data_IF_196766205702
#
_entry.id   IF_196766205702
#
_cell.length_a   1.000
_cell.length_b   1.000
_cell.length_c   1.000
_cell.angle_alpha   90.00
_cell.angle_beta   90.00
_cell.angle_gamma   90.00
#
_symmetry.space_group_name_H-M   'P 1'
#
loop_
_entity.id
_entity.type
_entity.pdbx_description
1 polymer ?
#
# COMPACT_ATOMS: atom_id res chain seq x y z
N UNK A 1 -50.79 -61.80 28.66
CA UNK A 1 -49.87 -62.64 29.64
C UNK A 1 -48.82 -62.19 30.15
N UNK A 2 -48.30 -62.26 31.62
CA UNK A 2 -47.20 -62.02 31.97
C UNK A 2 -46.73 -60.67 32.20
N UNK A 3 -47.06 -59.78 33.03
CA UNK A 3 -46.11 -59.63 34.07
C UNK A 3 -44.69 -59.83 34.17
N UNK A 4 -44.30 -58.43 34.86
CA UNK A 4 -43.72 -57.85 36.16
C UNK A 4 -42.72 -57.95 36.59
N UNK A 5 -41.71 -57.26 36.32
CA UNK A 5 -41.14 -57.05 38.03
C UNK A 5 -40.66 -55.35 37.95
N UNK A 6 -41.00 -54.87 39.03
CA UNK A 6 -39.91 -53.84 39.61
C UNK A 6 -39.00 -54.08 40.53
N UNK A 7 -37.81 -53.55 40.31
CA UNK A 7 -36.66 -53.09 41.30
C UNK A 7 -35.66 -52.26 40.72
N UNK A 8 -34.92 -51.65 41.18
CA UNK A 8 -34.76 -50.96 42.86
C UNK A 8 -33.63 -49.90 42.64
N UNK A 9 -34.02 -48.67 42.78
CA UNK A 9 -33.23 -47.86 43.47
C UNK A 9 -31.36 -47.66 43.44
N UNK A 10 -30.92 -46.54 42.73
CA UNK A 10 -29.87 -46.03 43.50
C UNK A 10 -29.62 -44.66 42.82
N UNK A 11 -30.03 -43.73 43.73
CA UNK A 11 -29.58 -42.23 44.01
C UNK A 11 -28.60 -42.00 43.95
N UNK A 12 -27.68 -42.06 42.74
CA UNK A 12 -26.51 -41.08 42.78
C UNK A 12 -26.04 -39.86 42.69
N UNK A 13 -26.51 -39.00 44.06
CA UNK A 13 -25.99 -37.46 44.27
C UNK A 13 -24.85 -37.16 43.47
N UNK A 14 -24.71 -36.97 42.28
CA UNK A 14 -23.12 -36.42 41.67
C UNK A 14 -23.00 -34.74 41.99
N UNK A 15 -22.22 -34.58 42.92
CA UNK A 15 -22.12 -33.23 43.00
C UNK A 15 -20.64 -32.83 42.03
N UNK A 16 -21.55 -31.72 40.97
CA UNK A 16 -20.72 -31.03 39.71
C UNK A 16 -20.19 -29.93 40.96
N UNK A 17 -18.69 -30.32 41.26
CA UNK A 17 -17.84 -28.64 41.57
C UNK A 17 -17.94 -28.37 40.52
N UNK A 18 -18.52 -27.06 40.18
CA UNK A 18 -17.86 -26.00 38.83
C UNK A 18 -16.81 -25.29 39.37
N UNK A 19 -15.34 -26.04 39.12
CA UNK A 19 -14.50 -25.02 39.16
C UNK A 19 -14.67 -24.48 38.19
N UNK A 20 -14.79 -22.78 38.23
CA UNK A 20 -14.81 -21.81 37.32
C UNK A 20 -13.17 -21.07 36.98
N UNK A 21 -13.07 -22.03 36.06
CA UNK A 21 -11.92 -21.54 34.83
C UNK A 21 -12.16 -19.60 35.01
N UNK A 22 -11.03 -19.06 35.86
CA UNK A 22 -10.92 -17.74 35.11
C UNK A 22 -10.11 -17.61 33.84
N UNK A 23 -10.50 -17.53 33.11
CA UNK A 23 -9.36 -17.21 31.41
C UNK A 23 -9.43 -15.88 31.76
N UNK A 24 -7.66 -16.21 32.08
CA UNK A 24 -6.63 -14.94 32.34
C UNK A 24 -6.44 -14.79 30.55
N UNK A 25 -7.22 -13.64 29.84
CA UNK A 25 -7.12 -13.25 28.77
C UNK A 25 -5.97 -12.64 28.51
N UNK A 26 -4.74 -13.10 28.09
CA UNK A 26 -3.68 -13.31 27.62
C UNK A 26 -3.52 -11.57 26.42
N UNK A 27 -3.42 -10.96 27.31
CA UNK A 27 -2.85 -9.44 26.36
C UNK A 27 -1.73 -9.90 25.47
N UNK A 28 -2.29 -10.10 24.38
CA UNK A 28 -1.64 -9.82 23.16
C UNK A 28 -0.68 -8.77 23.26
N UNK A 29 0.72 -8.67 22.92
CA UNK A 29 1.43 -7.85 23.50
C UNK A 29 1.59 -7.16 22.29
N UNK A 30 1.54 -6.26 22.31
CA UNK A 30 1.21 -5.21 21.60
C UNK A 30 2.64 -4.83 20.57
N UNK A 31 2.24 -5.13 19.42
CA UNK A 31 3.28 -5.30 18.36
C UNK A 31 4.24 -4.31 18.02
N UNK A 32 5.86 -4.23 18.55
CA UNK A 32 6.43 -3.16 18.59
C UNK A 32 6.26 -2.16 17.14
N UNK A 33 6.00 -0.94 17.67
CA UNK A 33 6.22 -0.27 15.99
C UNK A 33 7.42 -0.46 15.35
N UNK A 34 7.26 -1.37 14.40
CA UNK A 34 8.38 -1.54 13.16
C UNK A 34 8.96 -0.30 12.86
N UNK A 35 10.00 0.00 12.85
CA UNK A 35 10.98 1.47 12.21
C UNK A 35 10.64 1.52 11.40
N UNK A 36 9.89 2.87 10.85
CA UNK A 36 9.48 3.34 9.82
C UNK A 36 10.80 3.44 8.96
N UNK A 37 10.97 3.15 7.93
CA UNK A 37 12.22 2.82 6.88
C UNK A 37 11.65 4.32 5.96
N UNK A 38 12.81 5.16 5.99
CA UNK A 38 12.75 5.97 4.97
C UNK A 38 13.57 6.35 3.71
N UNK A 39 13.28 6.11 2.50
CA UNK A 39 13.98 6.38 1.30
C UNK A 39 14.07 7.71 0.87
N UNK A 40 15.32 8.73 0.93
CA UNK A 40 15.39 9.70 -0.07
C UNK A 40 15.85 9.44 -1.57
N UNK A 41 15.23 9.57 -2.63
CA UNK A 41 15.74 9.59 -4.07
C UNK A 41 15.79 10.93 -4.68
N UNK A 42 16.88 10.49 -5.57
CA UNK A 42 16.67 11.92 -6.47
C UNK A 42 16.39 11.06 -7.82
N UNK A 43 15.52 12.38 -8.37
CA UNK A 43 14.55 11.87 -9.81
C UNK A 43 15.64 12.67 -11.13
N UNK A 44 15.62 11.48 -12.51
CA UNK A 44 15.58 12.25 -13.00
C UNK A 44 14.34 11.48 -14.16
N UNK A 45 13.64 12.96 -14.56
CA UNK A 45 12.52 12.76 -15.21
C UNK A 45 12.78 12.51 -16.98
N UNK A 46 12.11 11.25 -17.17
CA UNK A 46 12.23 10.89 -19.02
C UNK A 46 10.90 12.05 -19.62
N UNK A 47 10.87 12.30 -20.94
CA UNK A 47 9.87 12.77 -21.56
C UNK A 47 8.85 11.81 -21.22
N UNK A 48 8.00 12.50 -20.81
CA UNK A 48 6.77 11.63 -20.61
C UNK A 48 5.82 11.96 -22.13
N UNK A 49 4.64 10.43 -22.08
CA UNK A 49 4.36 11.05 -23.19
C UNK A 49 2.73 10.98 -23.08
N UNK A 50 2.06 11.91 -23.30
CA UNK A 50 0.47 12.30 -23.45
C UNK A 50 -0.16 10.88 -24.50
N UNK A 51 -0.82 9.98 -23.88
CA UNK A 51 -1.93 9.39 -24.95
C UNK A 51 -3.08 9.46 -25.02
N UNK A 52 -3.76 10.11 -26.24
CA UNK A 52 -4.61 11.06 -26.73
C UNK A 52 -5.48 9.89 -27.32
N UNK A 53 -6.99 9.12 -26.64
CA UNK A 53 -7.67 8.28 -26.58
C UNK A 53 -8.71 8.83 -27.97
N UNK A 54 -9.55 9.84 -27.72
CA UNK A 54 -10.50 10.20 -27.92
C UNK A 54 -10.22 10.80 -29.14
N UNK A 55 -8.64 11.31 -29.74
CA UNK A 55 -8.00 12.28 -30.94
C UNK A 55 -9.06 13.31 -31.16
N UNK A 56 -8.74 14.14 -30.12
CA UNK A 56 -9.69 15.35 -30.16
C UNK A 56 -8.45 16.68 -30.15
N UNK A 57 -7.12 16.09 -29.80
CA UNK A 57 -6.17 17.26 -30.19
C UNK A 57 -5.51 17.61 -28.72
N UNK A 58 -6.02 17.15 -27.28
CA UNK A 58 -5.89 18.30 -26.12
C UNK A 58 -6.09 17.09 -25.70
N UNK A 59 -5.68 17.35 -23.75
CA UNK A 59 -6.22 15.93 -22.46
C UNK A 59 -7.55 16.64 -22.87
N UNK A 60 -8.20 15.40 -22.51
CA UNK A 60 -9.85 15.21 -22.24
C UNK A 60 -9.62 13.92 -21.03
N UNK A 61 -10.86 13.85 -20.55
CA UNK A 61 -11.56 12.88 -19.62
C UNK A 61 -11.23 11.43 -20.52
N UNK A 62 -10.04 10.50 -19.57
CA UNK A 62 -10.15 8.90 -19.78
C UNK A 62 -7.98 9.31 -21.15
N UNK A 63 -8.17 10.33 -21.16
CA UNK A 63 -6.48 10.42 -21.58
C UNK A 63 -5.46 10.34 -20.65
N UNK A 64 -3.95 9.33 -20.75
CA UNK A 64 -3.61 8.87 -19.47
C UNK A 64 -1.67 9.33 -20.50
N UNK A 65 -1.27 9.84 -19.30
CA UNK A 65 -0.13 9.83 -19.20
C UNK A 65 0.26 8.67 -19.24
N UNK A 66 1.65 8.52 -19.90
CA UNK A 66 3.00 7.89 -19.64
C UNK A 66 4.45 8.01 -19.04
N UNK A 67 5.09 7.56 -18.00
CA UNK A 67 5.79 7.85 -17.54
C UNK A 67 7.18 6.86 -17.48
N UNK A 68 8.35 6.88 -17.22
CA UNK A 68 9.46 6.18 -17.28
C UNK A 68 10.43 7.01 -16.21
N UNK A 69 10.67 7.31 -15.33
CA UNK A 69 11.97 7.57 -14.58
C UNK A 69 13.08 7.25 -13.95
N UNK A 70 14.09 7.91 -13.91
CA UNK A 70 15.21 7.05 -12.96
C UNK A 70 15.50 7.57 -11.69
N UNK A 71 15.78 6.76 -10.83
CA UNK A 71 16.03 6.96 -9.52
C UNK A 71 17.44 6.48 -9.49
N UNK A 72 18.10 8.06 -8.50
CA UNK A 72 19.21 7.92 -8.07
C UNK A 72 19.29 8.03 -6.33
N UNK A 73 20.05 7.68 -5.96
CA UNK A 73 20.21 7.80 -4.32
C UNK A 73 22.11 7.98 -4.46
N UNK A 74 22.34 9.24 -3.39
CA UNK A 74 24.13 9.70 -3.30
C UNK A 74 24.43 9.97 -4.41
N UNK A 75 23.93 10.58 -5.86
CA UNK A 75 24.81 10.33 -7.19
C UNK A 75 24.79 9.33 -7.83
N UNK A 76 24.50 8.30 -7.30
CA UNK A 76 24.38 7.17 -7.91
C UNK A 76 22.96 6.52 -8.56
N UNK A 77 22.55 5.93 -10.14
CA UNK A 77 21.47 5.43 -10.49
C UNK A 77 21.49 4.12 -9.94
N UNK A 78 20.43 3.93 -9.01
CA UNK A 78 19.86 2.29 -8.04
C UNK A 78 18.55 1.74 -8.78
N UNK A 79 17.67 2.32 -9.84
CA UNK A 79 16.32 1.73 -10.03
C UNK A 79 15.98 3.00 -10.74
N UNK A 80 14.38 2.53 -11.08
CA UNK A 80 13.55 3.08 -12.17
C UNK A 80 12.44 3.33 -11.31
N UNK A 81 11.40 4.15 -12.20
CA UNK A 81 10.24 3.83 -11.71
C UNK A 81 9.49 4.49 -13.21
N UNK A 82 7.93 3.55 -13.52
CA UNK A 82 7.49 3.89 -14.47
C UNK A 82 5.90 3.60 -13.70
N UNK A 83 5.16 4.06 -14.62
CA UNK A 83 3.59 3.90 -14.59
C UNK A 83 3.10 4.88 -15.69
N UNK A 84 1.54 4.88 -15.35
CA UNK A 84 0.23 5.84 -16.06
C UNK A 84 -0.36 6.87 -14.91
N UNK A 85 -0.98 7.36 -15.85
CA UNK A 85 -1.62 8.49 -14.88
C UNK A 85 -2.98 8.92 -15.81
N UNK A 86 -4.17 8.08 -15.78
CA UNK A 86 -5.18 8.71 -16.53
C UNK A 86 -6.20 9.85 -15.49
N UNK A 87 -6.00 10.92 -16.99
CA UNK A 87 -6.56 11.79 -16.46
C UNK A 87 -8.33 11.93 -16.03
N UNK A 88 -8.90 12.49 -14.78
CA UNK A 88 -10.16 11.87 -14.41
C UNK A 88 -10.89 13.52 -13.91
N UNK A 89 -10.17 14.50 -14.66
CA UNK A 89 -11.22 15.56 -14.49
C UNK A 89 -9.65 16.61 -15.78
N UNK A 90 -10.61 16.91 -16.38
CA UNK A 90 -9.63 17.94 -17.76
C UNK A 90 -9.86 19.06 -17.05
N UNK A 91 -10.76 19.89 -16.58
CA UNK A 91 -10.68 21.09 -16.50
C UNK A 91 -10.17 21.54 -14.54
N UNK A 92 -10.11 20.53 -13.79
CA UNK A 92 -8.99 20.82 -12.89
C UNK A 92 -7.68 20.15 -13.06
N UNK A 93 -6.98 19.93 -13.85
CA UNK A 93 -5.99 18.96 -14.41
C UNK A 93 -5.21 18.13 -13.68
N UNK A 94 -6.79 17.37 -13.09
CA UNK A 94 -6.85 16.06 -12.64
C UNK A 94 -6.71 14.94 -12.98
N UNK A 95 -5.40 14.47 -12.33
CA UNK A 95 -5.00 12.80 -12.51
C UNK A 95 -5.01 12.07 -11.81
N UNK A 96 -4.83 10.69 -12.12
CA UNK A 96 -4.81 9.56 -11.14
C UNK A 96 -3.23 8.60 -11.35
N UNK A 97 -2.34 9.04 -10.30
CA UNK A 97 -1.39 8.61 -11.27
C UNK A 97 -1.33 6.72 -10.15
N UNK A 98 -0.91 5.83 -11.11
CA UNK A 98 -0.38 4.99 -10.61
C UNK A 98 1.18 4.24 -10.77
N UNK A 99 2.08 3.57 -10.04
CA UNK A 99 3.43 3.76 -10.41
C UNK A 99 3.92 2.59 -9.88
N UNK A 100 4.98 2.36 -10.21
CA UNK A 100 6.01 1.32 -9.48
C UNK A 100 7.31 1.69 -9.85
N UNK A 101 8.18 1.37 -8.60
CA UNK A 101 9.44 1.45 -8.40
C UNK A 101 10.36 0.45 -9.00
N UNK A 102 11.60 0.39 -9.05
CA UNK A 102 12.14 -0.84 -9.38
C UNK A 102 13.48 -0.35 -8.42
N UNK A 103 13.88 -0.87 -6.93
CA UNK A 103 15.07 -0.51 -6.39
C UNK A 103 15.69 -1.94 -6.18
N UNK A 104 16.90 -1.77 -5.44
CA UNK A 104 17.47 -2.73 -5.23
C UNK A 104 16.83 -3.90 -4.08
N UNK A 105 16.45 -4.52 -4.47
CA UNK A 105 15.83 -5.99 -3.62
C UNK A 105 13.75 -6.36 -3.42
N UNK A 106 13.76 -5.05 -4.53
CA UNK A 106 12.33 -5.51 -4.82
C UNK A 106 11.91 -4.10 -4.98
N UNK A 107 10.48 -4.29 -5.57
CA UNK A 107 9.67 -3.08 -5.40
C UNK A 107 8.40 -2.50 -4.94
N UNK A 108 8.35 -1.21 -5.20
CA UNK A 108 7.52 -0.54 -4.54
C UNK A 108 6.16 -0.16 -5.15
N UNK A 109 5.00 -0.35 -4.90
CA UNK A 109 3.76 0.29 -5.94
C UNK A 109 2.99 1.25 -5.58
N UNK A 110 2.98 2.36 -5.83
CA UNK A 110 2.14 3.58 -5.61
C UNK A 110 1.43 3.74 -6.16
N UNK A 111 0.37 5.07 -5.45
CA UNK A 111 -0.65 5.63 -6.27
C UNK A 111 -1.13 7.03 -5.43
N UNK A 112 -2.00 7.45 -6.76
CA UNK A 112 -2.25 8.78 -5.93
C UNK A 112 -3.07 9.78 -6.90
N UNK A 113 -4.31 10.25 -6.23
CA UNK A 113 -4.67 11.92 -7.20
C UNK A 113 -3.82 13.22 -6.93
N UNK A 114 -3.27 13.42 -8.63
CA UNK A 114 -2.68 14.58 -8.31
C UNK A 114 -3.25 15.65 -9.31
N UNK A 115 -2.52 16.85 -9.15
CA UNK A 115 -2.06 17.95 -10.36
C UNK A 115 -1.46 18.22 -10.91
N UNK A 116 -0.98 19.15 -11.77
CA UNK A 116 0.09 19.93 -12.25
C UNK A 116 0.99 20.45 -10.97
N UNK A 117 0.44 20.26 -10.04
CA UNK A 117 1.52 21.22 -8.52
C UNK A 117 3.03 20.67 -8.30
N UNK A 118 3.79 21.57 -8.27
CA UNK A 118 4.89 20.21 -8.08
C UNK A 118 5.08 19.19 -7.11
N UNK A 119 4.34 19.87 -5.86
CA UNK A 119 4.33 18.47 -4.96
C UNK A 119 3.38 17.60 -5.09
N UNK A 120 3.83 16.28 -4.57
CA UNK A 120 2.59 15.08 -4.75
C UNK A 120 2.59 14.10 -4.03
N UNK A 121 1.63 14.21 -3.60
CA UNK A 121 1.31 13.04 -1.79
C UNK A 121 1.23 11.57 -2.77
N UNK A 122 1.80 10.53 -2.43
CA UNK A 122 1.35 9.34 -2.94
C UNK A 122 1.21 8.22 -1.48
N UNK A 123 0.26 7.66 -1.75
CA UNK A 123 0.14 6.28 -0.95
C UNK A 123 1.16 5.10 -1.68
N UNK A 124 1.92 4.30 -0.63
CA UNK A 124 2.66 3.12 -0.79
C UNK A 124 1.66 2.64 -0.93
N UNK A 125 1.32 1.28 -2.28
CA UNK A 125 0.04 0.46 -1.97
C UNK A 125 0.21 -0.73 -1.78
N UNK A 126 1.88 -1.26 -1.76
CA UNK A 126 2.22 -2.34 -1.96
C UNK A 126 4.03 -2.67 -2.24
N UNK A 127 4.42 -3.85 -2.28
CA UNK A 127 5.40 -3.60 -2.53
C UNK A 127 5.88 -5.39 -2.85
N UNK A 128 7.29 -6.17 -3.19
CA UNK A 128 7.79 -7.27 -3.43
C UNK A 128 9.19 -7.56 -3.02
N UNK A 129 9.43 -8.27 -2.69
CA UNK A 129 10.94 -8.74 -2.31
C UNK A 129 11.45 -8.14 -1.22
N UNK A 130 11.94 -7.23 -0.19
CA UNK A 130 12.50 -6.79 0.89
C UNK A 130 11.43 -5.83 0.91
N UNK A 131 10.78 -5.11 0.33
CA UNK A 131 9.40 -4.73 0.03
C UNK A 131 8.10 -4.89 0.38
N UNK A 132 7.97 -6.18 0.43
CA UNK A 132 6.90 -7.33 0.83
C UNK A 132 6.16 -6.73 2.10
N UNK A 133 4.53 -6.32 1.82
CA UNK A 133 4.01 -5.92 2.75
C UNK A 133 3.86 -4.85 3.40
N UNK A 134 4.84 -4.13 2.67
CA UNK A 134 4.67 -2.13 2.28
C UNK A 134 3.86 -1.17 2.41
N UNK A 135 3.78 -0.58 3.08
CA UNK A 135 2.44 0.71 3.24
C UNK A 135 3.62 1.91 3.27
N UNK A 136 2.50 2.99 3.29
CA UNK A 136 3.54 3.96 3.51
C UNK A 136 2.64 5.47 2.84
N UNK A 137 3.85 6.31 2.70
CA UNK A 137 3.56 6.97 2.20
C UNK A 137 4.80 7.71 1.48
N UNK A 138 4.89 8.19 -0.22
CA UNK A 138 5.72 8.69 -0.84
C UNK A 138 5.31 10.10 -1.32
N UNK A 139 5.65 11.37 -1.00
CA UNK A 139 6.33 12.96 -1.33
C UNK A 139 7.06 12.90 -2.49
N UNK A 140 6.92 13.23 -3.85
CA UNK A 140 7.67 13.71 -4.68
C UNK A 140 7.33 15.24 -5.08
N UNK A 141 8.26 15.59 -5.22
CA UNK A 141 8.80 17.11 -5.57
C UNK A 141 9.39 17.52 -6.73
N UNK A 142 8.56 18.18 -7.82
CA UNK A 142 9.30 18.28 -9.38
C UNK A 142 10.26 19.48 -8.98
N UNK A 143 11.33 19.86 -9.24
CA UNK A 143 12.44 20.62 -9.42
C UNK A 143 11.99 21.73 -10.54
N UNK A 144 11.33 21.70 -11.71
CA UNK A 144 11.00 22.32 -12.54
C UNK A 144 12.13 22.17 -13.57
N UNK A 145 13.54 21.56 -13.74
CA UNK A 145 14.62 21.24 -14.61
C UNK A 145 14.08 20.14 -15.45
N UNK A 146 13.31 19.24 -14.94
CA UNK A 146 13.75 17.82 -15.79
C UNK A 146 14.15 16.84 -14.53
N UNK A 147 14.14 17.46 -13.31
CA UNK A 147 14.55 16.96 -12.18
C UNK A 147 13.41 16.81 -10.78
N UNK A 148 13.58 15.85 -9.96
CA UNK A 148 12.54 15.99 -8.93
C UNK A 148 13.21 15.42 -7.48
N UNK A 149 12.89 15.33 -6.31
CA UNK A 149 12.81 14.29 -5.31
C UNK A 149 12.12 13.73 -4.46
N UNK A 150 12.43 12.42 -4.21
CA UNK A 150 11.14 11.44 -3.84
C UNK A 150 11.29 10.92 -2.30
N UNK A 151 10.53 11.26 -1.31
CA UNK A 151 10.57 10.41 -0.12
C UNK A 151 9.78 10.05 0.01
N UNK A 152 10.11 8.67 0.35
CA UNK A 152 9.00 7.49 0.46
C UNK A 152 9.37 7.15 2.20
N UNK A 153 8.43 6.97 2.85
CA UNK A 153 8.07 6.55 4.51
C UNK A 153 7.43 5.02 4.46
N UNK A 154 8.57 4.01 4.91
CA UNK A 154 7.47 3.02 4.67
C UNK A 154 6.85 2.53 6.19
N UNK A 155 5.70 2.45 6.13
CA UNK A 155 5.51 1.89 7.35
C UNK A 155 5.29 0.01 7.44
N UNK A 156 5.49 -1.08 8.22
CA UNK A 156 5.49 -2.54 7.51
C UNK A 156 5.02 -2.90 8.62
#
# INVERSE_FOLDING_TARGET
>A
MRRITLTGTALAVLLLLLLGGVAIAGATPAATPDKAKTLHLDLQFSPFKLIDVDHDGGPSLGDYVIFHDLLSSRGKQIGDEGGTCPIVDATEGLIHCTGTMRLPGGQIAFQGLTTAAPTKELAVTGGTGRYQGAGGEATLVELGDGTGTLTVRLRR
#
